data_IF_194863347698
#
_entry.id   IF_194863347698
#
_cell.length_a   1.000
_cell.length_b   1.000
_cell.length_c   1.000
_cell.angle_alpha   90.00
_cell.angle_beta   90.00
_cell.angle_gamma   90.00
#
_symmetry.space_group_name_H-M   'P 1'
#
loop_
_entity.id
_entity.type
_entity.pdbx_description
1 polymer ?
#
# COMPACT_ATOMS: atom_id res chain seq x y z
N UNK A 1 10.75 -13.86 -68.33
CA UNK A 1 11.93 -14.51 -69.40
C UNK A 1 11.68 -14.95 -70.70
N UNK A 2 12.67 -14.89 -71.02
CA UNK A 2 12.54 -16.00 -72.65
C UNK A 2 13.77 -16.45 -72.86
N UNK A 3 13.62 -17.87 -73.55
CA UNK A 3 14.30 -18.74 -73.38
C UNK A 3 14.92 -18.42 -75.11
N UNK A 4 16.19 -18.82 -75.03
CA UNK A 4 17.24 -18.27 -76.21
C UNK A 4 16.78 -19.27 -77.22
N UNK A 5 16.37 -18.81 -77.96
CA UNK A 5 15.71 -19.16 -79.77
C UNK A 5 16.44 -19.35 -80.92
N UNK A 6 17.89 -18.77 -80.71
CA UNK A 6 18.62 -19.05 -82.15
C UNK A 6 18.80 -20.15 -82.61
N UNK A 7 19.03 -20.04 -83.91
CA UNK A 7 19.52 -21.02 -84.49
C UNK A 7 19.87 -22.22 -84.28
N UNK A 8 21.23 -21.62 -83.18
CA UNK A 8 22.06 -22.72 -82.75
C UNK A 8 22.04 -23.04 -81.31
N UNK A 9 20.72 -22.69 -80.93
CA UNK A 9 19.93 -22.85 -79.58
C UNK A 9 19.89 -24.30 -79.51
N UNK A 10 20.09 -25.42 -78.27
CA UNK A 10 19.80 -26.67 -78.24
C UNK A 10 18.61 -26.85 -78.11
N UNK A 11 17.89 -27.95 -79.22
CA UNK A 11 16.43 -28.03 -79.12
C UNK A 11 16.71 -28.76 -77.63
N UNK A 12 15.38 -28.53 -76.75
CA UNK A 12 15.01 -29.70 -76.22
C UNK A 12 15.62 -29.40 -74.70
N UNK A 13 16.83 -29.03 -74.52
CA UNK A 13 17.90 -29.10 -73.45
C UNK A 13 16.91 -28.92 -72.07
N UNK A 14 16.00 -28.63 -71.76
CA UNK A 14 15.17 -28.21 -70.88
C UNK A 14 13.98 -28.96 -70.88
N UNK A 15 13.68 -29.86 -71.84
CA UNK A 15 12.29 -30.66 -71.90
C UNK A 15 11.66 -30.42 -73.39
N UNK A 16 10.69 -30.94 -73.67
CA UNK A 16 10.30 -30.81 -75.23
C UNK A 16 9.60 -29.11 -74.98
N UNK A 17 10.04 -28.73 -76.53
CA UNK A 17 10.05 -27.34 -76.87
C UNK A 17 10.79 -26.49 -75.96
N UNK A 18 11.54 -26.67 -75.29
CA UNK A 18 12.39 -25.65 -73.87
C UNK A 18 13.62 -25.72 -74.29
N UNK A 19 14.30 -25.14 -75.50
CA UNK A 19 15.55 -24.82 -76.03
C UNK A 19 16.26 -23.68 -74.66
N UNK A 20 17.93 -24.69 -75.08
CA UNK A 20 18.41 -23.83 -74.04
C UNK A 20 19.90 -23.81 -74.84
N UNK A 21 20.99 -23.18 -73.87
CA UNK A 21 22.08 -22.85 -74.16
C UNK A 21 23.10 -24.04 -74.31
N UNK A 22 23.88 -24.72 -75.17
CA UNK A 22 24.65 -25.74 -75.26
C UNK A 22 26.08 -25.33 -75.86
N UNK A 23 27.13 -26.05 -75.72
CA UNK A 23 28.70 -25.72 -76.81
C UNK A 23 28.64 -26.99 -78.01
N UNK A 24 27.05 -27.86 -78.26
CA UNK A 24 26.81 -28.54 -79.38
C UNK A 24 27.73 -29.51 -79.37
N UNK A 25 28.77 -29.64 -78.98
CA UNK A 25 30.38 -30.37 -79.26
C UNK A 25 29.68 -31.90 -79.86
N UNK A 26 28.31 -32.33 -79.13
CA UNK A 26 28.12 -33.84 -79.76
C UNK A 26 27.18 -33.60 -81.11
N UNK A 27 26.96 -32.57 -81.74
CA UNK A 27 26.20 -32.30 -83.42
C UNK A 27 26.98 -31.69 -84.09
N UNK A 28 27.93 -32.52 -85.27
CA UNK A 28 28.57 -32.33 -86.17
C UNK A 28 28.13 -31.13 -86.71
N UNK A 29 28.98 -29.88 -87.45
CA UNK A 29 28.21 -28.92 -88.02
C UNK A 29 27.89 -28.20 -86.58
N UNK A 30 27.31 -28.10 -85.75
CA UNK A 30 26.64 -26.81 -85.13
C UNK A 30 27.47 -26.61 -84.27
N UNK A 31 27.37 -24.93 -84.51
CA UNK A 31 28.18 -24.12 -83.51
C UNK A 31 27.29 -24.19 -82.04
N UNK A 32 28.65 -24.02 -80.94
CA UNK A 32 27.24 -23.48 -79.53
C UNK A 32 26.54 -22.50 -79.66
N UNK A 33 25.63 -22.20 -79.04
CA UNK A 33 24.42 -21.75 -79.05
C UNK A 33 24.84 -19.96 -78.57
N UNK A 34 24.95 -19.52 -79.41
CA UNK A 34 25.38 -17.87 -79.21
C UNK A 34 24.47 -16.87 -78.44
N UNK A 35 24.67 -16.07 -77.54
CA UNK A 35 23.86 -15.54 -77.04
C UNK A 35 23.25 -14.18 -78.10
N UNK A 36 21.79 -14.06 -78.07
CA UNK A 36 20.94 -13.21 -78.97
C UNK A 36 20.47 -11.27 -78.04
N UNK A 37 21.09 -10.52 -78.53
CA UNK A 37 20.70 -9.29 -78.16
C UNK A 37 19.47 -9.33 -77.48
N UNK A 38 18.56 -9.88 -78.05
CA UNK A 38 17.09 -10.34 -77.55
C UNK A 38 17.17 -10.53 -76.36
N UNK A 39 17.83 -11.68 -76.16
CA UNK A 39 17.88 -12.44 -74.86
C UNK A 39 18.48 -11.31 -73.75
N UNK A 40 19.32 -10.84 -73.56
CA UNK A 40 20.20 -9.66 -72.97
C UNK A 40 19.33 -8.20 -72.67
N UNK A 41 18.06 -8.08 -73.47
CA UNK A 41 17.50 -7.13 -73.35
C UNK A 41 16.50 -7.65 -72.36
N UNK A 42 16.00 -8.87 -72.79
CA UNK A 42 14.77 -9.60 -72.16
C UNK A 42 15.21 -9.23 -70.59
N UNK A 43 16.51 -10.53 -70.42
CA UNK A 43 17.06 -10.20 -68.76
C UNK A 43 17.22 -8.91 -68.19
N UNK A 44 18.23 -7.89 -68.60
CA UNK A 44 17.80 -6.52 -68.79
C UNK A 44 16.72 -5.72 -67.97
N UNK A 45 15.50 -6.00 -68.66
CA UNK A 45 14.24 -5.41 -68.27
C UNK A 45 14.12 -6.39 -67.28
N UNK A 46 13.72 -7.59 -66.80
CA UNK A 46 13.59 -8.38 -66.00
C UNK A 46 14.19 -8.07 -64.42
N UNK A 47 15.90 -7.80 -64.96
CA UNK A 47 16.61 -6.86 -63.71
C UNK A 47 15.91 -5.71 -63.26
N UNK A 48 15.65 -4.84 -64.42
CA UNK A 48 15.37 -3.20 -64.32
C UNK A 48 13.88 -2.92 -63.80
N UNK A 49 13.17 -3.90 -64.16
CA UNK A 49 11.60 -4.12 -63.62
C UNK A 49 11.74 -4.29 -62.20
N UNK A 50 12.51 -5.16 -61.35
CA UNK A 50 12.43 -4.97 -60.19
C UNK A 50 12.54 -4.28 -59.13
N UNK A 51 13.29 -3.32 -60.11
CA UNK A 51 13.77 -2.06 -59.35
C UNK A 51 12.82 -1.08 -59.64
N UNK A 52 12.32 -0.93 -60.59
CA UNK A 52 11.32 0.22 -61.29
C UNK A 52 9.84 -0.03 -60.59
N UNK A 53 9.26 -1.24 -60.63
CA UNK A 53 8.38 -1.58 -60.40
C UNK A 53 7.81 -1.58 -58.73
N UNK A 54 9.21 -1.29 -57.76
CA UNK A 54 9.15 -0.85 -56.71
C UNK A 54 9.28 0.42 -56.60
N UNK A 55 9.44 1.46 -57.57
CA UNK A 55 9.53 2.91 -57.61
C UNK A 55 11.14 3.54 -57.13
N UNK A 56 12.05 2.39 -57.45
CA UNK A 56 13.57 2.68 -57.51
C UNK A 56 13.91 3.11 -58.71
N UNK A 57 14.83 4.33 -58.67
CA UNK A 57 15.25 4.65 -60.40
C UNK A 57 16.51 4.18 -60.56
N UNK A 58 16.79 3.57 -61.90
CA UNK A 58 17.80 2.78 -62.22
C UNK A 58 19.24 4.00 -62.15
N UNK A 59 20.26 3.10 -61.30
CA UNK A 59 21.52 4.18 -61.29
C UNK A 59 22.78 3.01 -62.32
N UNK A 60 23.08 3.44 -63.53
CA UNK A 60 24.22 2.62 -64.22
C UNK A 60 25.29 2.91 -63.71
N UNK A 61 25.57 4.06 -62.54
CA UNK A 61 27.14 3.73 -61.80
C UNK A 61 27.15 2.44 -60.64
N UNK A 62 25.93 2.08 -60.49
CA UNK A 62 25.76 1.48 -59.27
C UNK A 62 25.84 -0.05 -59.68
N UNK A 63 26.90 -0.93 -59.20
CA UNK A 63 26.99 -2.15 -59.31
C UNK A 63 26.41 -3.26 -58.26
N UNK A 64 25.27 -2.79 -57.47
CA UNK A 64 24.83 -3.39 -56.50
C UNK A 64 23.56 -3.28 -56.25
N UNK A 65 22.30 -2.55 -57.17
CA UNK A 65 21.13 -2.02 -56.70
C UNK A 65 20.04 -3.01 -56.49
N UNK A 66 20.40 -4.44 -56.70
CA UNK A 66 19.57 -5.42 -56.71
C UNK A 66 20.32 -5.92 -55.44
N UNK A 67 20.94 -5.85 -55.26
CA UNK A 67 21.44 -6.78 -53.75
C UNK A 67 20.81 -5.49 -52.40
N UNK A 68 20.68 -3.85 -53.03
CA UNK A 68 19.99 -2.89 -51.90
C UNK A 68 18.17 -3.24 -52.14
N UNK A 69 18.14 -4.10 -53.08
CA UNK A 69 16.47 -3.85 -53.23
C UNK A 69 16.12 -5.28 -52.77
N UNK A 70 16.57 -5.78 -52.24
CA UNK A 70 16.37 -7.14 -51.68
C UNK A 70 16.09 -6.81 -50.22
N UNK A 71 14.48 -6.57 -49.56
CA UNK A 71 14.72 -5.97 -48.35
C UNK A 71 15.51 -6.16 -47.25
N UNK A 72 16.34 -4.61 -46.81
CA UNK A 72 17.27 -4.73 -46.41
C UNK A 72 17.42 -4.42 -44.77
N UNK A 73 18.63 -4.46 -44.40
CA UNK A 73 18.56 -5.51 -42.71
C UNK A 73 17.71 -3.66 -41.89
N UNK A 74 17.56 -2.37 -42.96
CA UNK A 74 17.00 -1.21 -42.66
C UNK A 74 15.66 -1.34 -42.40
N UNK A 75 15.09 -2.31 -43.40
CA UNK A 75 13.00 -2.32 -43.85
C UNK A 75 13.39 -3.76 -42.24
N UNK A 76 13.99 -4.29 -42.07
CA UNK A 76 13.81 -5.13 -40.91
C UNK A 76 13.96 -4.81 -39.34
N UNK A 77 14.85 -3.78 -39.36
CA UNK A 77 14.89 -2.77 -38.22
C UNK A 77 14.03 -1.80 -38.27
N UNK A 78 13.02 -1.29 -39.16
CA UNK A 78 11.79 -0.12 -39.30
C UNK A 78 10.54 -1.03 -38.68
N UNK A 79 10.67 -2.28 -39.34
CA UNK A 79 9.67 -3.35 -39.11
C UNK A 79 9.67 -3.99 -37.02
N UNK A 80 11.04 -4.15 -36.50
CA UNK A 80 10.95 -4.06 -35.15
C UNK A 80 10.79 -3.02 -34.61
N UNK A 81 11.00 -1.68 -34.78
CA UNK A 81 11.30 -0.66 -34.07
C UNK A 81 9.51 -0.15 -33.95
N UNK A 82 8.95 -0.59 -35.02
CA UNK A 82 7.36 -0.29 -35.17
C UNK A 82 6.70 -1.37 -34.34
N UNK A 83 7.27 -2.69 -34.17
CA UNK A 83 6.74 -3.67 -33.68
C UNK A 83 6.72 -2.81 -31.86
N UNK A 84 7.94 -2.27 -31.63
CA UNK A 84 8.62 -2.51 -30.46
C UNK A 84 7.60 -1.04 -29.47
N UNK A 85 7.08 -0.30 -30.74
CA UNK A 85 6.06 0.79 -30.26
C UNK A 85 4.72 0.92 -30.14
N UNK A 86 4.31 -0.45 -31.28
CA UNK A 86 2.86 -0.77 -31.30
C UNK A 86 2.40 -1.69 -30.00
N UNK A 87 3.51 -2.89 -30.10
CA UNK A 87 3.65 -4.00 -29.27
C UNK A 87 4.06 -3.89 -28.06
N UNK A 88 3.10 -4.98 -26.58
CA UNK A 88 4.65 -5.19 -25.62
C UNK A 88 4.45 -6.50 -25.96
N UNK A 89 5.57 -6.76 -25.46
CA UNK A 89 6.12 -7.75 -25.41
C UNK A 89 6.03 -8.38 -24.38
N UNK A 90 6.05 -9.83 -24.40
CA UNK A 90 6.09 -10.38 -23.21
C UNK A 90 6.86 -10.75 -21.61
N UNK A 91 8.57 -10.24 -22.05
CA UNK A 91 9.33 -9.66 -21.34
C UNK A 91 8.95 -8.23 -20.53
N UNK A 92 8.13 -7.13 -21.32
CA UNK A 92 7.51 -6.29 -20.36
C UNK A 92 6.14 -6.38 -19.81
N UNK A 93 5.83 -7.50 -19.39
CA UNK A 93 4.66 -7.86 -18.33
C UNK A 93 5.28 -8.71 -17.18
N UNK A 94 4.84 -7.98 -16.46
CA UNK A 94 5.03 -8.35 -14.69
C UNK A 94 4.32 -9.45 -14.42
N UNK A 95 4.50 -10.67 -14.21
CA UNK A 95 3.73 -11.54 -13.72
C UNK A 95 4.10 -11.91 -11.85
N UNK A 96 4.88 -10.41 -11.26
CA UNK A 96 4.74 -10.43 -9.70
C UNK A 96 4.41 -9.15 -9.05
N UNK A 97 4.41 -8.82 -7.56
CA UNK A 97 4.09 -7.77 -7.19
C UNK A 97 5.31 -7.00 -5.96
N UNK A 98 6.44 -7.14 -6.47
CA UNK A 98 7.50 -7.03 -6.07
C UNK A 98 8.62 -5.78 -6.77
N UNK A 99 8.46 -6.24 -8.34
CA UNK A 99 8.82 -5.39 -8.86
C UNK A 99 8.21 -3.44 -9.22
N UNK A 100 8.94 -2.94 -9.38
CA UNK A 100 8.39 -1.55 -9.56
C UNK A 100 8.67 -0.23 -11.04
N UNK A 101 9.59 -1.43 -11.46
CA UNK A 101 10.27 -1.17 -12.82
C UNK A 101 9.35 -0.30 -13.60
N UNK A 102 9.21 0.82 -13.82
CA UNK A 102 8.20 1.84 -14.82
C UNK A 102 7.88 1.62 -16.23
N UNK A 103 9.09 0.80 -16.60
CA UNK A 103 8.78 0.24 -17.99
C UNK A 103 8.08 -0.76 -17.78
N UNK A 104 7.69 -1.57 -16.91
CA UNK A 104 6.69 -2.82 -16.87
C UNK A 104 5.06 -2.39 -17.12
N UNK A 105 4.47 -3.48 -17.76
CA UNK A 105 3.02 -3.69 -17.60
C UNK A 105 2.44 -4.76 -16.74
N UNK A 106 1.55 -4.83 -15.64
CA UNK A 106 1.25 -5.71 -14.81
C UNK A 106 0.49 -6.96 -15.71
N UNK A 107 0.67 -8.43 -15.53
CA UNK A 107 -0.32 -9.33 -15.87
C UNK A 107 -1.53 -9.13 -15.58
N UNK A 108 -2.46 -9.74 -16.31
CA UNK A 108 -3.65 -10.09 -15.73
C UNK A 108 -3.65 -10.87 -14.45
N UNK A 109 -3.06 -11.96 -14.48
CA UNK A 109 -3.26 -12.52 -13.79
C UNK A 109 -2.88 -11.77 -12.03
N UNK A 110 -1.84 -10.95 -12.00
CA UNK A 110 -1.59 -10.25 -10.67
C UNK A 110 -2.77 -8.68 -10.58
N UNK A 111 -3.02 -8.54 -11.62
CA UNK A 111 -4.01 -7.15 -11.23
C UNK A 111 -5.17 -7.93 -10.86
N UNK A 112 -5.83 -9.07 -11.25
CA UNK A 112 -6.76 -9.88 -10.62
C UNK A 112 -6.78 -9.83 -8.89
N UNK A 113 -5.27 -10.62 -8.72
CA UNK A 113 -4.53 -11.21 -7.45
C UNK A 113 -4.86 -9.55 -6.40
N UNK A 114 -4.63 -8.81 -7.03
CA UNK A 114 -4.44 -7.22 -6.45
C UNK A 114 -5.91 -6.94 -6.17
N UNK A 115 -7.23 -7.00 -7.21
CA UNK A 115 -8.35 -6.43 -7.17
C UNK A 115 -9.10 -7.47 -5.99
N UNK A 116 -8.67 -9.02 -5.84
CA UNK A 116 -8.89 -9.92 -5.12
C UNK A 116 -9.08 -9.78 -3.51
N UNK A 117 -7.33 -9.12 -3.62
CA UNK A 117 -6.82 -8.73 -2.05
C UNK A 117 -6.63 -7.70 -1.33
N UNK A 118 -7.51 -6.73 -2.39
CA UNK A 118 -7.53 -5.30 -1.68
C UNK A 118 -7.83 -5.15 -0.54
N UNK A 119 -8.38 -4.28 0.34
CA UNK A 119 -8.88 -3.74 0.82
C UNK A 119 -10.31 -3.06 0.38
N UNK A 120 -11.52 -3.98 0.57
CA UNK A 120 -12.91 -3.42 0.33
C UNK A 120 -13.22 -2.36 1.27
N UNK A 121 -14.27 -1.61 1.08
CA UNK A 121 -14.72 -0.54 1.85
C UNK A 121 -15.67 -1.01 2.55
N UNK A 122 -16.30 -2.19 1.84
CA UNK A 122 -17.50 -2.73 2.81
C UNK A 122 -17.06 -4.14 3.62
N UNK A 123 -15.45 -3.59 3.50
CA UNK A 123 -14.70 -4.25 4.68
C UNK A 123 -14.62 -4.02 5.95
N UNK A 124 -14.64 -2.51 5.76
CA UNK A 124 -14.59 -1.91 7.18
C UNK A 124 -15.64 -1.65 7.90
N UNK A 125 -15.81 -1.75 9.66
CA UNK A 125 -16.52 -1.71 10.24
C UNK A 125 -16.89 -0.27 11.06
N UNK A 126 -17.26 0.33 10.78
CA UNK A 126 -17.92 1.23 11.34
C UNK A 126 -18.70 1.57 12.96
N UNK A 127 -18.88 0.18 13.58
CA UNK A 127 -19.66 0.00 14.52
C UNK A 127 -19.02 -0.81 15.14
N UNK A 128 -19.55 -0.54 17.25
CA UNK A 128 -19.04 -1.26 18.10
C UNK A 128 -19.83 -2.26 18.36
N UNK A 129 -20.69 -2.75 17.71
CA UNK A 129 -21.78 -3.52 18.04
C UNK A 129 -21.38 -4.80 17.10
N UNK A 130 -20.69 -4.53 15.77
CA UNK A 130 -20.64 -5.53 14.79
C UNK A 130 -19.65 -6.75 15.78
N UNK A 131 -20.39 -8.06 15.31
CA UNK A 131 -19.65 -9.30 16.06
C UNK A 131 -18.67 -10.00 14.69
N UNK A 132 -18.22 -8.93 13.37
CA UNK A 132 -17.94 -9.68 12.22
C UNK A 132 -16.06 -9.51 12.48
N UNK A 133 -16.03 -11.04 12.42
CA UNK A 133 -14.32 -10.97 11.91
C UNK A 133 -13.51 -10.80 10.97
N UNK A 134 -13.94 -10.37 9.87
CA UNK A 134 -13.58 -10.45 8.54
C UNK A 134 -13.53 -9.09 8.49
N UNK A 135 -14.28 -8.21 9.05
CA UNK A 135 -14.08 -6.78 9.05
C UNK A 135 -13.24 -5.78 9.75
N UNK A 136 -12.59 -4.77 9.12
CA UNK A 136 -11.45 -4.28 10.09
C UNK A 136 -12.23 -3.16 11.04
N UNK A 137 -11.79 -2.77 12.15
CA UNK A 137 -12.14 -1.59 12.75
C UNK A 137 -12.15 -0.24 12.08
N UNK A 138 -12.42 0.46 11.82
CA UNK A 138 -12.19 2.16 11.39
C UNK A 138 -11.58 2.68 12.37
N UNK A 139 -10.74 3.82 12.08
CA UNK A 139 -9.72 4.63 12.71
C UNK A 139 -10.70 5.66 13.65
N UNK A 140 -12.35 6.27 12.82
CA UNK A 140 -13.34 6.62 13.49
C UNK A 140 -13.90 5.98 15.24
N UNK A 141 -14.06 4.57 14.95
CA UNK A 141 -14.59 3.56 15.99
C UNK A 141 -12.94 3.66 16.99
N UNK A 142 -12.21 3.20 16.81
CA UNK A 142 -10.58 3.39 17.30
C UNK A 142 -10.61 4.58 18.22
N UNK A 143 -10.52 5.70 17.94
CA UNK A 143 -10.67 6.81 18.81
C UNK A 143 -12.29 6.97 19.52
N UNK A 144 -13.19 6.57 19.41
CA UNK A 144 -14.77 6.16 20.50
C UNK A 144 -14.33 5.38 21.38
N UNK A 145 -13.62 4.10 21.32
CA UNK A 145 -12.91 3.47 21.86
C UNK A 145 -11.76 3.76 23.14
N UNK A 146 -11.24 4.37 22.47
CA UNK A 146 -9.71 5.39 23.56
C UNK A 146 -10.36 6.46 24.33
N UNK A 147 -11.51 7.11 23.65
CA UNK A 147 -12.35 8.34 24.86
C UNK A 147 -12.81 7.92 25.63
N UNK A 148 -13.50 6.65 25.42
CA UNK A 148 -14.66 6.08 26.51
C UNK A 148 -13.85 5.41 27.31
N UNK A 149 -12.46 4.33 26.95
CA UNK A 149 -11.56 4.02 27.57
C UNK A 149 -10.57 4.96 28.73
N UNK A 150 -10.24 6.14 28.45
CA UNK A 150 -9.78 7.29 28.97
C UNK A 150 -10.49 7.86 29.87
N UNK A 151 -12.24 8.08 29.48
CA UNK A 151 -13.62 8.51 30.46
C UNK A 151 -13.38 7.63 31.31
N UNK A 152 -13.62 6.45 31.67
CA UNK A 152 -14.04 5.22 32.43
C UNK A 152 -12.69 5.46 33.46
N UNK A 153 -11.66 5.53 33.06
CA UNK A 153 -10.79 5.38 33.90
C UNK A 153 -10.33 6.57 34.33
N UNK A 154 -10.65 8.05 34.51
CA UNK A 154 -10.91 9.61 34.51
C UNK A 154 -9.42 9.37 36.11
N UNK A 155 -8.67 10.18 36.21
CA UNK A 155 -8.15 9.94 37.46
C UNK A 155 -7.12 11.51 37.98
N UNK A 156 -7.23 11.71 39.01
CA UNK A 156 -6.34 12.83 39.94
C UNK A 156 -5.70 12.23 40.39
N UNK A 157 -4.06 11.81 40.02
CA UNK A 157 -2.55 11.95 41.01
C UNK A 157 -2.64 13.12 41.86
N UNK A 158 -2.87 13.39 42.97
CA UNK A 158 -2.92 14.44 43.90
C UNK A 158 -3.05 14.09 45.71
N UNK A 159 -2.32 14.63 46.32
CA UNK A 159 -2.80 14.58 47.73
C UNK A 159 -4.27 14.88 47.85
N UNK A 160 -5.15 14.97 47.29
CA UNK A 160 -6.44 14.94 47.19
C UNK A 160 -6.85 14.36 45.80
N UNK A 161 -7.27 13.55 45.52
CA UNK A 161 -7.23 12.68 44.36
C UNK A 161 -8.22 11.62 44.22
N UNK A 162 -8.97 11.63 42.81
CA UNK A 162 -9.69 9.86 42.79
C UNK A 162 -9.17 9.35 41.69
N UNK A 163 -10.21 8.08 41.30
CA UNK A 163 -9.79 7.00 40.06
C UNK A 163 -11.49 6.69 40.20
N UNK A 164 -11.80 6.84 38.69
CA UNK A 164 -13.18 6.80 38.54
C UNK A 164 -12.98 4.89 37.80
N UNK A 165 -13.79 4.28 38.34
CA UNK A 165 -13.33 2.71 37.77
C UNK A 165 -14.22 2.53 36.47
N UNK A 166 -14.57 1.37 35.56
CA UNK A 166 -15.32 0.97 34.82
C UNK A 166 -16.57 0.37 35.17
N UNK A 167 -16.84 -0.05 36.40
CA UNK A 167 -18.18 0.02 36.84
C UNK A 167 -19.17 0.98 37.39
N UNK A 168 -18.16 2.14 37.09
CA UNK A 168 -19.34 2.91 37.56
C UNK A 168 -18.90 3.83 39.41
N UNK A 169 -18.29 2.87 39.86
CA UNK A 169 -17.41 3.48 40.93
C UNK A 169 -16.55 4.51 40.97
N UNK A 170 -15.96 5.35 41.92
CA UNK A 170 -15.03 6.11 42.05
C UNK A 170 -14.75 6.04 43.30
N UNK A 171 -13.29 6.27 43.43
CA UNK A 171 -12.36 6.13 44.96
C UNK A 171 -12.00 7.17 44.83
N UNK A 172 -11.93 8.29 45.87
CA UNK A 172 -11.31 9.32 46.41
C UNK A 172 -10.46 9.11 47.76
N UNK A 173 -9.34 10.16 47.78
CA UNK A 173 -8.57 10.15 48.44
C UNK A 173 -8.19 12.03 49.05
N UNK A 174 -8.39 12.28 50.53
CA UNK A 174 -8.18 13.79 50.27
C UNK A 174 -7.74 14.06 51.58
N UNK A 175 -6.87 14.87 52.04
CA UNK A 175 -6.66 15.56 53.75
C UNK A 175 -7.72 16.92 53.98
N UNK A 176 -8.07 16.36 55.10
CA UNK A 176 -8.66 17.94 55.48
C UNK A 176 -8.00 18.76 56.16
N UNK A 177 -8.66 20.10 56.84
CA UNK A 177 -7.70 21.03 57.91
C UNK A 177 -7.39 20.80 58.99
N UNK A 178 -5.99 21.31 59.24
CA UNK A 178 -5.01 21.04 60.30
C UNK A 178 -6.39 21.26 61.88
N UNK A 179 -6.43 20.16 62.71
CA UNK A 179 -7.27 20.52 64.03
C UNK A 179 -6.39 20.80 65.30
N UNK A 180 -6.15 22.10 66.22
CA UNK A 180 -5.58 22.05 67.01
C UNK A 180 -6.72 21.98 68.54
N UNK A 181 -7.77 21.74 68.26
CA UNK A 181 -9.10 21.46 69.42
C UNK A 181 -9.86 20.27 69.12
N UNK A 182 -11.17 19.48 69.98
CA UNK A 182 -12.10 18.97 69.56
C UNK A 182 -12.71 19.51 68.54
N UNK A 183 -13.44 19.37 67.21
CA UNK A 183 -13.97 20.29 66.09
C UNK A 183 -14.81 19.14 65.33
N UNK A 184 -15.64 19.83 64.88
CA UNK A 184 -15.91 18.95 63.66
C UNK A 184 -15.58 19.63 62.54
N UNK A 185 -15.30 19.34 61.44
CA UNK A 185 -14.72 19.50 60.33
C UNK A 185 -16.13 18.63 59.09
N UNK A 186 -15.64 19.79 58.20
CA UNK A 186 -16.40 19.07 56.98
C UNK A 186 -15.30 19.28 55.80
N UNK A 187 -14.89 17.93 55.34
CA UNK A 187 -13.68 17.27 54.10
C UNK A 187 -14.32 17.59 53.19
N UNK A 188 -13.74 18.37 51.96
CA UNK A 188 -14.58 18.23 50.97
C UNK A 188 -14.07 17.61 50.30
N UNK A 189 -14.85 16.63 49.10
CA UNK A 189 -13.95 15.59 48.22
C UNK A 189 -13.39 16.38 46.98
N UNK A 190 -12.37 15.22 46.05
CA UNK A 190 -12.22 15.97 45.05
C UNK A 190 -12.96 16.52 43.95
N UNK A 191 -14.47 15.64 43.78
CA UNK A 191 -15.09 15.79 43.14
C UNK A 191 -16.40 15.61 44.07
N UNK A 192 -17.50 15.29 43.50
CA UNK A 192 -19.03 14.91 43.72
C UNK A 192 -18.92 13.63 43.22
N UNK A 193 -19.57 12.62 44.15
CA UNK A 193 -20.75 11.14 43.38
C UNK A 193 -21.41 11.59 42.66
N UNK A 194 -21.94 11.47 41.62
CA UNK A 194 -22.75 11.74 40.88
C UNK A 194 -24.19 11.12 41.51
N UNK A 195 -23.97 10.06 42.18
CA UNK A 195 -25.52 9.75 42.75
C UNK A 195 -25.16 9.16 44.55
N UNK A 196 -24.08 8.79 45.20
CA UNK A 196 -24.29 8.29 46.54
C UNK A 196 -23.14 8.32 46.58
N UNK A 197 -22.33 9.40 48.13
CA UNK A 197 -21.26 8.24 48.71
C UNK A 197 -21.32 7.26 49.68
N UNK A 198 -21.17 6.14 49.53
CA UNK A 198 -21.40 4.35 49.74
C UNK A 198 -20.65 4.17 51.20
N UNK A 199 -19.32 4.81 51.42
CA UNK A 199 -18.54 4.66 52.16
C UNK A 199 -17.54 5.60 52.51
N UNK A 200 -17.22 6.22 53.69
CA UNK A 200 -15.91 6.74 54.29
C UNK A 200 -15.30 6.40 55.21
N UNK A 201 -14.35 6.44 55.42
CA UNK A 201 -13.37 6.38 56.22
C UNK A 201 -12.33 7.46 56.61
N UNK A 202 -11.79 7.45 58.00
CA UNK A 202 -10.89 8.74 58.55
C UNK A 202 -9.34 8.08 59.24
N UNK A 203 -8.49 8.31 59.06
CA UNK A 203 -7.74 8.53 59.57
C UNK A 203 -6.81 9.23 60.02
N UNK A 204 -5.88 9.98 60.66
CA UNK A 204 -5.07 11.13 61.12
C UNK A 204 -4.03 10.83 60.83
N UNK A 205 -3.08 12.07 60.08
CA UNK A 205 -2.31 11.94 60.06
C UNK A 205 -1.24 13.44 61.00
N UNK A 206 -0.33 13.70 61.32
CA UNK A 206 0.38 14.37 62.10
C UNK A 206 1.92 14.60 61.62
N UNK A 207 2.26 16.04 61.42
CA UNK A 207 3.25 16.26 60.96
C UNK A 207 4.68 16.05 61.98
N UNK A 208 4.29 15.85 63.52
CA UNK A 208 4.55 14.87 64.90
C UNK A 208 3.91 14.29 65.37
N UNK A 209 4.67 13.25 66.31
CA UNK A 209 4.01 12.52 67.22
C UNK A 209 4.07 13.02 68.63
N UNK A 210 3.19 13.08 69.16
CA UNK A 210 3.32 13.87 71.26
C UNK A 210 2.41 13.48 71.40
N UNK A 211 2.20 12.65 72.77
CA UNK A 211 1.65 12.39 73.87
C UNK A 211 0.07 13.06 73.95
N UNK A 212 0.08 14.76 73.73
CA UNK A 212 -0.97 15.83 73.87
C UNK A 212 -1.18 15.89 72.43
N UNK A 213 -0.49 15.05 71.25
CA UNK A 213 -1.59 15.33 70.19
C UNK A 213 -2.09 13.78 69.31
N UNK A 214 -2.47 12.60 70.91
CA UNK A 214 -2.93 11.52 70.67
C UNK A 214 -4.44 11.85 70.57
N UNK A 215 -4.76 12.09 68.94
CA UNK A 215 -6.28 12.16 68.83
C UNK A 215 -6.46 11.58 67.85
N UNK A 216 -8.22 11.42 67.24
CA UNK A 216 -8.41 10.12 66.26
C UNK A 216 -9.31 11.50 65.68
N UNK A 217 -10.23 11.14 64.07
CA UNK A 217 -10.72 11.47 63.56
C UNK A 217 -11.96 10.24 63.48
N UNK A 218 -12.93 10.51 63.44
CA UNK A 218 -14.46 9.68 63.47
C UNK A 218 -15.23 10.36 62.47
N UNK A 219 -15.95 9.11 61.14
CA UNK A 219 -16.78 10.16 60.54
C UNK A 219 -18.12 10.42 61.17
N UNK A 220 -18.48 11.59 60.97
CA UNK A 220 -20.34 11.67 61.62
C UNK A 220 -21.20 11.66 60.54
N UNK A 221 -21.05 12.12 59.32
CA UNK A 221 -21.92 12.16 58.41
C UNK A 221 -20.86 12.02 56.88
N UNK A 222 -21.61 12.00 55.95
CA UNK A 222 -21.30 11.47 54.50
C UNK A 222 -21.87 11.88 53.46
N UNK A 223 -21.87 13.30 53.03
CA UNK A 223 -22.75 13.85 51.78
C UNK A 223 -22.35 13.61 50.14
N UNK A 224 -23.01 13.90 49.35
CA UNK A 224 -22.12 13.48 47.78
C UNK A 224 -20.52 14.12 47.39
N UNK A 225 -20.68 15.22 48.13
CA UNK A 225 -19.32 16.19 47.77
C UNK A 225 -18.56 16.38 49.14
N UNK A 226 -18.76 15.91 50.29
CA UNK A 226 -18.12 16.02 51.53
C UNK A 226 -17.95 14.87 52.49
N UNK A 227 -17.22 14.44 53.48
CA UNK A 227 -17.30 13.86 54.59
C UNK A 227 -17.51 14.84 55.77
N UNK A 228 -17.91 14.64 56.73
CA UNK A 228 -18.04 15.21 57.86
C UNK A 228 -17.35 14.03 59.08
N UNK A 229 -16.07 15.12 59.94
CA UNK A 229 -15.57 14.40 60.82
C UNK A 229 -15.30 15.19 62.18
N UNK A 230 -15.63 14.43 63.27
CA UNK A 230 -15.05 14.70 64.30
C UNK A 230 -14.00 14.47 65.19
N UNK A 231 -13.08 15.40 65.04
CA UNK A 231 -12.22 15.53 65.69
C UNK A 231 -12.26 15.28 67.45
N UNK A 232 -11.41 14.26 67.97
CA UNK A 232 -11.18 14.30 69.35
C UNK A 232 -9.91 13.72 69.73
N UNK A 233 -9.37 13.82 71.14
CA UNK A 233 -8.49 13.86 71.80
C UNK A 233 -8.29 13.39 73.32
N UNK A 234 -7.17 12.69 73.39
CA UNK A 234 -7.02 12.16 75.23
C UNK A 234 -7.06 13.28 76.12
N UNK A 235 -6.39 14.60 75.19
CA UNK A 235 -5.78 15.40 75.76
C UNK A 235 -6.56 16.42 75.20
N UNK A 236 -7.74 17.50 75.86
CA UNK A 236 -8.89 18.36 75.32
C UNK A 236 -8.53 19.64 74.30
N UNK A 237 -6.59 19.69 74.25
CA UNK A 237 -5.76 20.56 73.65
C UNK A 237 -4.80 20.63 73.39
N UNK A 238 -4.51 21.03 72.21
CA UNK A 238 -2.82 20.32 71.84
C UNK A 238 -2.28 21.59 70.90
N UNK A 239 -0.83 21.71 70.93
CA UNK A 239 -0.03 22.27 70.20
C UNK A 239 0.80 22.00 68.44
N UNK A 240 -0.08 20.38 68.52
CA UNK A 240 0.41 20.23 66.73
C UNK A 240 -0.88 20.14 66.14
N UNK A 241 -0.40 20.53 64.98
CA UNK A 241 -2.44 20.14 64.10
C UNK A 241 -1.99 18.88 63.73
N UNK A 242 -3.14 17.54 64.00
CA UNK A 242 -3.52 16.68 63.65
C UNK A 242 -4.96 16.84 62.17
N UNK A 243 -4.47 16.05 61.07
CA UNK A 243 -5.28 16.21 60.28
C UNK A 243 -6.25 14.77 59.90
N UNK A 244 -7.52 15.41 59.58
CA UNK A 244 -8.09 13.90 58.97
C UNK A 244 -7.69 13.23 57.90
N UNK A 245 -7.70 12.25 57.36
CA UNK A 245 -7.23 11.85 56.07
C UNK A 245 -8.12 11.07 55.57
N UNK A 246 -9.24 11.32 55.12
CA UNK A 246 -10.27 10.46 54.09
C UNK A 246 -10.25 9.51 53.11
N UNK A 247 -10.61 8.62 53.47
CA UNK A 247 -11.04 7.44 51.90
C UNK A 247 -12.11 7.18 51.69
N UNK A 248 -12.74 7.45 50.53
CA UNK A 248 -14.12 7.28 50.09
C UNK A 248 -14.70 6.76 49.08
N UNK A 249 -15.63 5.73 48.88
CA UNK A 249 -15.99 5.31 47.87
C UNK A 249 -17.81 5.43 47.59
N UNK A 250 -17.97 6.20 46.08
CA UNK A 250 -19.28 5.58 45.69
C UNK A 250 -19.44 5.85 44.54
N UNK A 251 -20.74 6.53 43.40
CA UNK A 251 -20.72 6.47 42.10
C UNK A 251 -22.05 7.54 42.21
#
# INVERSE_FOLDING_TARGET
>A
MKRIDTINARENMFGVGKSGFHDNEDLPGQDATYVSPEWFNTVQEELCNLLELRGITLDPASKRQLYDLLTTQADLEALADEIETNFIRKSQIADNLITNDSTKVISAKQAKILHDNKLDKTALNNTLTSTSITEALTAAQGKELNDKFTSLFSNLKSPNGYQKLPNGLIMQWCVGAGAFSQVEQNVVLPISFPNSCLFATSGVESDSFSDTANGWFFVTSKSLSSVTVHCQSATTSWSVAIRPIIFSIGY
#
